data_IF_483260431753
#
_entry.id   IF_483260431753
#
_cell.length_a   1.000
_cell.length_b   1.000
_cell.length_c   1.000
_cell.angle_alpha   90.00
_cell.angle_beta   90.00
_cell.angle_gamma   90.00
#
_symmetry.space_group_name_H-M   'P 1'
#
loop_
_entity.id
_entity.type
_entity.pdbx_description
1 polymer ?
#
# COMPACT_ATOMS: atom_id res chain seq x y z
N UNK A 1 105.02 22.47 -18.62
CA UNK A 1 104.04 23.19 -17.90
C UNK A 1 102.67 23.79 -19.62
N UNK A 2 101.78 23.09 -19.25
CA UNK A 2 100.11 23.33 -20.05
C UNK A 2 99.12 22.26 -19.28
N UNK A 3 98.19 22.57 -18.96
CA UNK A 3 97.19 22.25 -18.34
C UNK A 3 96.19 21.75 -19.39
N UNK A 4 95.71 20.20 -19.54
CA UNK A 4 94.53 20.13 -20.44
C UNK A 4 93.15 20.33 -19.42
N UNK A 5 92.38 20.48 -19.91
CA UNK A 5 90.54 20.54 -19.73
C UNK A 5 90.18 19.30 -20.21
N UNK A 6 89.64 18.46 -19.32
CA UNK A 6 88.53 17.15 -19.11
C UNK A 6 87.18 18.34 -19.60
N UNK A 7 86.80 17.66 -20.80
CA UNK A 7 85.48 17.39 -20.88
C UNK A 7 84.59 16.79 -20.20
N UNK A 8 83.61 17.00 -19.69
CA UNK A 8 82.65 15.87 -19.00
C UNK A 8 81.39 16.51 -19.63
N UNK A 9 80.79 15.30 -20.22
CA UNK A 9 79.98 15.36 -21.55
C UNK A 9 78.62 14.90 -20.36
N UNK A 10 77.34 16.29 -19.74
CA UNK A 10 76.41 15.37 -19.14
C UNK A 10 75.24 15.06 -19.64
N UNK A 11 75.17 13.42 -19.66
CA UNK A 11 73.63 12.44 -20.28
C UNK A 11 72.21 13.42 -19.42
N UNK A 12 71.74 14.38 -20.01
CA UNK A 12 70.41 14.91 -20.05
C UNK A 12 69.45 13.51 -20.02
N UNK A 13 69.27 12.85 -19.25
CA UNK A 13 67.80 12.03 -18.53
C UNK A 13 66.59 12.90 -19.00
N UNK A 14 66.03 12.62 -20.05
CA UNK A 14 64.39 13.04 -20.14
C UNK A 14 63.55 12.17 -19.71
N UNK A 15 62.92 12.30 -18.22
CA UNK A 15 62.13 11.56 -18.19
C UNK A 15 60.86 12.51 -18.14
N UNK A 16 60.05 11.36 -19.54
CA UNK A 16 58.75 11.94 -19.82
C UNK A 16 57.44 11.16 -19.33
N UNK A 17 57.12 11.82 -17.99
CA UNK A 17 56.02 11.69 -17.15
C UNK A 17 54.54 11.44 -17.66
N UNK A 18 54.17 10.36 -18.38
CA UNK A 18 53.01 9.93 -19.20
C UNK A 18 51.81 10.28 -17.35
N UNK A 19 51.02 11.60 -17.76
CA UNK A 19 50.23 11.94 -17.14
C UNK A 19 48.49 10.48 -17.64
N UNK A 20 48.68 9.35 -16.41
CA UNK A 20 47.54 8.95 -16.73
C UNK A 20 46.28 9.81 -16.91
N UNK A 21 45.52 10.55 -17.55
CA UNK A 21 44.31 11.53 -17.12
C UNK A 21 42.83 9.98 -16.92
N UNK A 22 42.82 9.83 -15.85
CA UNK A 22 42.25 9.32 -15.12
C UNK A 22 40.91 9.93 -15.90
N UNK A 23 39.85 8.77 -16.38
CA UNK A 23 38.20 9.67 -16.53
C UNK A 23 38.04 10.09 -15.39
N UNK A 24 37.64 11.08 -15.04
CA UNK A 24 36.87 11.70 -14.33
C UNK A 24 35.21 11.28 -14.54
N UNK A 25 34.76 10.88 -13.76
CA UNK A 25 33.52 10.11 -13.44
C UNK A 25 32.70 11.42 -13.45
N UNK A 26 32.09 11.91 -14.13
CA UNK A 26 31.04 13.69 -13.71
C UNK A 26 30.12 12.83 -12.88
N UNK A 27 29.91 12.57 -11.76
CA UNK A 27 28.71 13.23 -10.93
C UNK A 27 27.63 13.95 -11.15
N UNK A 28 26.60 13.37 -12.06
CA UNK A 28 25.94 14.46 -12.54
C UNK A 28 25.39 15.10 -11.35
N UNK A 29 25.58 16.35 -10.83
CA UNK A 29 24.83 17.09 -10.44
C UNK A 29 23.40 17.77 -11.04
N UNK A 30 22.89 16.75 -11.28
CA UNK A 30 21.11 17.26 -11.55
C UNK A 30 20.90 17.86 -10.02
N UNK A 31 20.44 19.26 -9.68
CA UNK A 31 20.08 19.58 -8.52
C UNK A 31 18.43 19.35 -8.65
N UNK A 32 18.37 18.57 -8.98
CA UNK A 32 17.30 17.75 -8.66
C UNK A 32 16.39 17.23 -7.69
N UNK A 33 15.31 18.36 -7.12
CA UNK A 33 15.25 18.31 -5.41
C UNK A 33 14.45 17.26 -5.58
N UNK A 34 15.08 16.24 -4.58
CA UNK A 34 14.51 14.84 -4.16
C UNK A 34 13.00 15.09 -3.76
N UNK A 35 11.58 14.52 -3.99
CA UNK A 35 10.37 14.63 -3.92
C UNK A 35 10.53 14.15 -2.28
N UNK A 36 9.15 14.83 -1.61
CA UNK A 36 8.76 13.78 0.00
C UNK A 36 8.68 12.64 -0.54
N UNK A 37 8.02 12.25 -1.49
CA UNK A 37 7.68 10.97 -1.74
C UNK A 37 9.15 10.18 -2.14
N UNK A 38 9.70 10.73 -3.21
CA UNK A 38 10.83 9.54 -3.23
C UNK A 38 12.11 9.69 -1.85
N UNK A 39 12.12 10.65 -0.92
CA UNK A 39 12.93 10.71 -0.04
C UNK A 39 11.55 9.82 0.96
N UNK A 40 10.68 9.30 1.08
CA UNK A 40 9.81 8.23 1.89
C UNK A 40 10.38 6.66 0.98
N UNK A 41 10.12 6.67 -0.35
CA UNK A 41 10.14 5.71 -1.28
C UNK A 41 11.90 5.26 -0.39
N UNK A 42 12.70 5.96 -0.56
CA UNK A 42 14.03 5.79 -0.35
C UNK A 42 14.94 5.14 1.41
N UNK A 43 13.68 5.47 2.34
CA UNK A 43 13.65 5.61 3.85
C UNK A 43 12.79 3.72 3.63
N UNK A 44 11.77 3.45 3.22
CA UNK A 44 11.17 2.55 3.39
C UNK A 44 11.90 1.18 2.28
N UNK A 45 12.16 1.32 0.90
CA UNK A 45 13.19 0.66 0.42
C UNK A 45 14.13 0.17 1.32
N UNK A 46 14.81 1.24 1.73
CA UNK A 46 16.33 0.57 2.76
C UNK A 46 15.97 0.28 4.21
N UNK A 47 14.53 0.41 4.71
CA UNK A 47 14.51 -0.40 5.85
C UNK A 47 13.53 -1.43 5.64
N UNK A 48 13.06 -1.70 4.71
CA UNK A 48 12.49 -2.98 4.39
C UNK A 48 13.55 -4.11 4.05
N UNK A 49 14.87 -3.80 3.41
CA UNK A 49 16.07 -4.64 2.94
C UNK A 49 16.30 -4.54 4.18
N UNK A 50 16.74 -4.05 5.08
CA UNK A 50 17.65 -4.25 6.26
C UNK A 50 17.07 -5.16 7.44
N UNK A 51 15.60 -5.07 6.84
CA UNK A 51 15.05 -6.13 8.14
C UNK A 51 14.19 -7.69 6.93
N UNK A 52 14.85 -7.57 5.91
CA UNK A 52 14.08 -8.79 5.48
C UNK A 52 12.93 -8.82 5.26
N UNK A 53 12.27 -7.88 4.91
CA UNK A 53 10.53 -7.49 4.41
C UNK A 53 10.29 -6.83 3.04
N UNK A 54 9.13 -7.53 2.47
CA UNK A 54 9.45 -7.17 1.08
C UNK A 54 9.06 -5.86 1.21
N UNK A 55 9.78 -5.02 0.11
CA UNK A 55 9.26 -3.44 -0.35
C UNK A 55 7.69 -3.43 -0.56
N UNK A 56 7.10 -3.67 -1.55
CA UNK A 56 5.78 -3.95 -1.26
C UNK A 56 4.58 -3.89 -0.24
N UNK A 57 4.71 -4.96 0.73
CA UNK A 57 4.76 -4.73 1.79
C UNK A 57 4.93 -3.95 2.99
N UNK A 58 6.03 -3.23 2.90
CA UNK A 58 6.22 -1.92 4.00
C UNK A 58 5.68 -1.15 3.46
N UNK A 59 5.73 -0.98 2.04
CA UNK A 59 5.20 0.58 1.41
C UNK A 59 3.67 0.51 1.80
N UNK A 60 2.99 -0.63 1.07
CA UNK A 60 1.38 -0.64 1.04
C UNK A 60 0.87 -0.35 2.65
N UNK A 61 1.96 -0.81 3.84
CA UNK A 61 1.65 -0.35 5.31
C UNK A 61 1.60 1.11 5.28
N UNK A 62 2.84 1.38 5.13
CA UNK A 62 3.29 2.77 5.26
C UNK A 62 1.94 4.01 4.64
N UNK A 63 1.76 3.37 4.07
CA UNK A 63 0.44 4.25 3.06
C UNK A 63 -0.55 4.14 3.73
N UNK A 64 -0.73 3.05 4.05
CA UNK A 64 -2.44 2.45 5.01
C UNK A 64 -2.61 3.54 5.95
N UNK A 65 -1.36 3.75 7.36
CA UNK A 65 -1.08 4.37 7.72
C UNK A 65 -1.51 5.90 7.68
N UNK A 66 -0.96 6.59 7.18
CA UNK A 66 -0.75 7.92 6.94
C UNK A 66 -1.21 8.56 5.73
N UNK A 67 -0.87 7.68 4.11
CA UNK A 67 -0.86 8.13 2.95
C UNK A 67 0.27 8.90 2.97
N UNK A 68 1.58 8.45 3.43
CA UNK A 68 2.53 9.25 3.53
C UNK A 68 2.78 10.70 3.70
N UNK A 69 1.88 10.82 5.07
CA UNK A 69 1.53 12.38 5.78
C UNK A 69 2.38 12.07 6.73
N UNK A 70 3.68 12.92 6.80
CA UNK A 70 4.25 12.90 8.17
C UNK A 70 4.01 13.55 9.50
N UNK A 71 2.60 14.12 9.56
CA UNK A 71 2.69 15.56 10.56
C UNK A 71 1.15 14.46 11.14
N UNK A 72 1.30 13.66 10.62
CA UNK A 72 -0.94 13.15 10.78
C UNK A 72 -0.52 12.62 12.65
N UNK A 73 -1.56 13.12 13.42
CA UNK A 73 -1.83 12.74 14.63
C UNK A 73 -3.52 12.17 14.42
N UNK A 74 -3.54 10.33 14.48
CA UNK A 74 -4.97 9.84 14.86
C UNK A 74 -6.23 10.62 15.55
N UNK A 75 -7.60 10.00 15.62
CA UNK A 75 -7.73 10.72 16.79
C UNK A 75 -8.17 9.48 17.81
N UNK A 76 -7.03 8.55 18.33
CA UNK A 76 -6.51 7.69 18.80
C UNK A 76 -5.53 7.79 19.17
N UNK A 77 -4.58 8.99 19.01
CA UNK A 77 -3.47 9.27 19.25
C UNK A 77 -2.21 9.00 18.48
N UNK A 78 -2.20 7.82 17.50
CA UNK A 78 -1.60 7.57 16.96
C UNK A 78 -0.84 8.72 16.27
N UNK A 79 0.58 8.62 15.92
CA UNK A 79 1.69 9.96 15.27
C UNK A 79 2.20 9.67 14.00
N UNK A 80 2.38 10.38 13.01
CA UNK A 80 3.58 10.45 12.47
C UNK A 80 3.37 9.70 11.16
N UNK A 81 3.82 9.30 10.59
CA UNK A 81 4.12 8.48 8.89
C UNK A 81 3.79 6.92 9.09
N UNK A 82 4.03 6.36 10.57
CA UNK A 82 3.98 5.03 10.34
C UNK A 82 3.02 5.02 11.71
N UNK A 83 2.41 5.36 11.64
CA UNK A 83 1.00 6.26 13.26
C UNK A 83 1.55 5.17 14.37
N UNK A 84 2.71 5.64 14.77
CA UNK A 84 3.10 4.57 16.22
C UNK A 84 2.24 5.63 17.42
N UNK A 85 1.79 4.64 18.41
CA UNK A 85 1.20 4.99 19.68
C UNK A 85 1.89 5.25 20.58
N UNK A 86 1.98 6.82 21.28
CA UNK A 86 2.85 6.87 22.10
C UNK A 86 3.78 5.81 23.19
N UNK A 87 2.61 5.10 23.64
CA UNK A 87 3.40 4.24 24.18
C UNK A 87 4.44 3.32 23.60
N UNK A 88 3.79 2.71 22.51
CA UNK A 88 4.29 2.07 21.62
C UNK A 88 6.61 2.50 21.26
N UNK A 89 6.00 3.64 20.91
CA UNK A 89 6.67 4.84 20.52
C UNK A 89 7.65 4.88 21.80
N UNK A 90 8.00 5.25 22.99
CA UNK A 90 8.41 4.91 24.05
C UNK A 90 9.05 3.28 24.29
N UNK A 91 8.48 2.60 23.93
CA UNK A 91 8.94 1.12 24.55
C UNK A 91 9.83 0.61 23.70
N UNK A 92 9.83 1.27 22.73
CA UNK A 92 10.34 0.79 21.21
C UNK A 92 11.84 2.09 21.31
N UNK A 93 12.04 2.77 21.86
CA UNK A 93 12.96 3.82 22.29
C UNK A 93 12.92 4.72 20.82
N UNK A 94 11.69 4.75 20.13
CA UNK A 94 11.23 6.03 18.96
C UNK A 94 10.87 7.29 19.52
N UNK A 95 12.39 8.24 19.56
CA UNK A 95 12.30 9.26 20.36
C UNK A 95 11.40 10.76 19.58
N UNK A 96 11.33 10.51 18.25
CA UNK A 96 10.45 11.12 17.22
C UNK A 96 9.51 10.74 16.59
N UNK A 97 8.44 10.39 16.83
CA UNK A 97 6.90 9.64 15.53
C UNK A 97 7.00 10.22 14.40
N UNK A 98 7.46 11.70 14.60
CA UNK A 98 6.78 12.72 13.73
C UNK A 98 8.08 12.43 12.28
N UNK A 99 9.56 12.39 12.97
CA UNK A 99 10.63 12.03 11.84
C UNK A 99 10.40 10.97 11.33
N UNK A 100 10.49 10.39 10.04
CA UNK A 100 9.91 9.73 9.06
C UNK A 100 11.72 8.79 8.94
N UNK A 101 12.82 9.47 9.44
CA UNK A 101 13.93 8.56 9.45
C UNK A 101 14.01 8.08 10.37
N UNK A 102 13.45 8.33 11.70
CA UNK A 102 13.49 7.79 12.74
C UNK A 102 12.06 6.84 12.52
N UNK A 103 10.86 7.26 12.62
CA UNK A 103 9.90 6.29 12.59
C UNK A 103 10.01 5.01 11.68
N UNK A 104 10.19 5.17 9.79
CA UNK A 104 10.31 3.74 8.79
C UNK A 104 10.79 2.84 9.95
N UNK A 105 12.36 3.14 9.96
CA UNK A 105 12.85 2.21 10.17
C UNK A 105 12.80 1.64 11.40
N UNK A 106 12.44 2.09 12.43
CA UNK A 106 11.26 1.55 13.58
C UNK A 106 10.20 0.42 13.30
N UNK A 107 9.13 1.09 12.44
CA UNK A 107 8.00 0.45 11.77
C UNK A 107 8.69 -1.08 11.25
N UNK A 108 9.84 -1.16 10.25
CA UNK A 108 10.37 -2.05 9.87
C UNK A 108 10.79 -3.23 10.67
N UNK A 109 11.19 -2.31 11.76
CA UNK A 109 12.17 -3.34 13.04
C UNK A 109 11.00 -3.83 13.82
N UNK A 110 10.03 -3.60 14.43
CA UNK A 110 8.99 -3.88 14.95
C UNK A 110 7.73 -4.64 14.25
N UNK A 111 7.52 -4.61 12.68
CA UNK A 111 7.30 -5.88 12.04
C UNK A 111 7.93 -6.49 11.41
N UNK A 112 9.40 -6.68 11.80
CA UNK A 112 10.35 -8.11 11.71
C UNK A 112 10.07 -8.61 13.18
N UNK A 113 10.09 -8.36 13.75
CA UNK A 113 9.45 -8.61 15.36
C UNK A 113 8.49 -9.45 15.53
N UNK A 114 7.55 -8.78 15.10
CA UNK A 114 6.02 -9.48 14.73
C UNK A 114 5.89 -10.68 13.80
N UNK A 115 6.67 -10.84 12.74
CA UNK A 115 6.92 -11.43 11.74
C UNK A 115 7.03 -12.75 12.51
N UNK A 116 8.91 -12.74 13.02
CA UNK A 116 9.48 -13.35 14.11
C UNK A 116 8.58 -14.19 14.99
N UNK A 117 7.45 -13.24 15.92
CA UNK A 117 6.65 -13.74 17.03
C UNK A 117 5.51 -14.75 16.40
N UNK A 118 5.23 -14.16 14.97
CA UNK A 118 3.65 -14.75 14.45
C UNK A 118 4.04 -15.93 13.48
N UNK A 119 5.32 -15.91 12.55
CA UNK A 119 5.74 -16.95 11.47
C UNK A 119 5.55 -15.98 9.97
N UNK A 120 4.61 -15.22 9.91
CA UNK A 120 4.19 -14.91 8.74
C UNK A 120 3.73 -13.25 8.68
N UNK A 121 3.70 -12.64 7.49
CA UNK A 121 3.35 -11.21 7.24
C UNK A 121 1.97 -10.85 7.28
N UNK A 122 1.24 -11.81 7.31
CA UNK A 122 -0.29 -11.55 7.20
C UNK A 122 -0.81 -11.29 8.61
N UNK A 123 0.01 -11.92 9.26
CA UNK A 123 -0.16 -12.11 11.02
C UNK A 123 0.70 -10.72 11.69
N UNK A 124 1.79 -10.12 11.54
CA UNK A 124 2.58 -9.47 11.60
C UNK A 124 1.72 -7.89 10.97
N UNK A 125 1.00 -8.11 10.25
CA UNK A 125 -0.05 -6.94 9.82
C UNK A 125 -0.66 -6.62 10.85
N UNK A 126 -1.49 -7.62 11.32
CA UNK A 126 -2.50 -8.24 11.88
C UNK A 126 -2.29 -7.51 13.53
N UNK A 127 -1.16 -7.82 13.97
CA UNK A 127 -0.61 -7.35 14.90
C UNK A 127 -0.33 -6.24 15.53
N UNK A 128 0.29 -5.46 13.99
CA UNK A 128 0.88 -4.02 13.91
C UNK A 128 0.02 -3.09 13.90
N UNK A 129 -1.40 -3.29 13.75
CA UNK A 129 -2.71 -3.04 13.59
C UNK A 129 -3.80 -2.95 14.76
N UNK A 130 -3.69 -4.12 14.94
CA UNK A 130 -4.77 -4.58 16.24
C UNK A 130 -4.30 -5.13 17.49
N UNK A 131 -2.61 -5.03 17.57
CA UNK A 131 -2.08 -5.46 19.04
C UNK A 131 -1.86 -6.72 18.85
N UNK A 132 -0.72 -7.35 19.61
CA UNK A 132 -0.06 -8.58 19.18
C UNK A 132 -0.91 -9.59 20.58
N UNK A 133 -1.14 -8.97 21.26
CA UNK A 133 -2.60 -9.91 22.45
C UNK A 133 -3.86 -10.46 22.11
N UNK A 134 -4.13 -8.93 20.83
CA UNK A 134 -5.55 -9.55 19.96
C UNK A 134 -5.22 -10.73 19.23
N UNK A 135 -4.38 -10.64 18.29
CA UNK A 135 -3.86 -11.52 16.94
C UNK A 135 -3.89 -13.17 18.09
N UNK A 136 -2.40 -13.24 19.05
CA UNK A 136 -2.83 -14.04 20.15
C UNK A 136 -3.79 -14.63 20.56
N UNK A 137 -4.64 -13.89 21.35
CA UNK A 137 -6.15 -14.77 21.51
C UNK A 137 -6.81 -15.20 20.52
N UNK A 138 -7.33 -14.47 19.50
CA UNK A 138 -7.69 -14.68 18.06
C UNK A 138 -7.47 -16.23 17.69
N UNK A 139 -6.16 -16.28 17.60
CA UNK A 139 -5.28 -17.66 17.32
C UNK A 139 -5.53 -18.44 17.91
N UNK A 140 -5.52 -18.24 19.40
CA UNK A 140 -5.95 -19.61 20.08
C UNK A 140 -7.99 -19.71 20.34
N UNK A 141 -8.32 -18.67 19.63
CA UNK A 141 -9.72 -19.40 19.70
C UNK A 141 -10.43 -18.29 20.68
N UNK A 142 -10.23 -17.79 21.49
CA UNK A 142 -10.78 -16.92 22.25
C UNK A 142 -11.07 -15.98 22.55
N UNK A 143 -11.01 -15.19 20.96
CA UNK A 143 -11.17 -13.67 20.52
C UNK A 143 -11.32 -13.68 19.33
N UNK A 144 -11.91 -12.59 18.64
CA UNK A 144 -11.57 -12.25 17.29
C UNK A 144 -11.17 -10.69 16.84
N UNK A 145 -11.19 -10.83 15.34
CA UNK A 145 -10.18 -9.65 14.65
C UNK A 145 -11.46 -9.07 14.42
N UNK A 146 -11.30 -7.77 14.69
CA UNK A 146 -11.96 -6.66 14.20
C UNK A 146 -11.72 -6.63 12.79
N UNK A 147 -13.34 -5.72 11.92
CA UNK A 147 -13.43 -5.58 10.64
C UNK A 147 -12.24 -5.13 10.19
N UNK A 148 -11.50 -4.06 10.89
CA UNK A 148 -10.95 -3.03 10.84
C UNK A 148 -9.80 -3.55 10.35
N UNK A 149 -9.37 -4.22 11.38
CA UNK A 149 -7.67 -4.90 11.27
C UNK A 149 -8.09 -6.61 9.97
N UNK A 150 -8.67 -6.97 9.80
CA UNK A 150 -9.06 -7.99 8.48
C UNK A 150 -9.58 -6.83 7.49
N UNK A 151 -9.62 -5.81 7.25
CA UNK A 151 -9.98 -5.29 6.35
C UNK A 151 -8.18 -4.81 5.79
N UNK A 152 -7.31 -3.90 7.07
CA UNK A 152 -6.25 -3.84 7.05
C UNK A 152 -5.12 -4.98 6.99
N UNK A 153 -5.21 -6.14 6.83
CA UNK A 153 -4.88 -7.12 6.22
C UNK A 153 -4.45 -7.32 4.75
N UNK A 154 -5.92 -7.84 4.38
CA UNK A 154 -6.58 -7.60 3.44
C UNK A 154 -5.47 -6.56 2.65
N UNK A 155 -6.07 -5.23 2.68
CA UNK A 155 -5.48 -3.86 1.76
C UNK A 155 -3.50 -3.84 1.79
N UNK A 156 -2.78 -4.71 2.73
CA UNK A 156 -1.77 -5.01 2.63
C UNK A 156 -0.76 -5.73 2.05
N UNK A 157 -2.00 -7.27 2.54
CA UNK A 157 -1.37 -8.40 1.67
C UNK A 157 -2.13 -9.23 0.19
N UNK A 158 -3.23 -8.37 0.17
CA UNK A 158 -3.84 -8.91 -0.81
C UNK A 158 -4.56 -9.96 -0.39
N UNK A 159 -4.61 -10.60 0.69
CA UNK A 159 -5.52 -11.70 1.30
C UNK A 159 -5.90 -11.69 2.24
N UNK A 160 -7.14 -12.43 2.86
CA UNK A 160 -7.74 -12.41 3.79
C UNK A 160 -6.88 -12.44 5.15
N UNK A 161 -7.28 -11.86 6.30
CA UNK A 161 -6.60 -12.34 7.76
C UNK A 161 -6.80 -14.06 7.86
N UNK A 162 -7.47 -14.58 7.61
CA UNK A 162 -7.49 -16.02 7.95
C UNK A 162 -7.09 -17.15 7.36
N UNK A 163 -6.94 -16.49 6.01
CA UNK A 163 -5.62 -17.53 5.29
C UNK A 163 -4.46 -17.39 5.96
N UNK A 164 -3.97 -16.49 6.81
CA UNK A 164 -2.80 -16.08 7.00
C UNK A 164 -2.42 -17.20 8.78
N UNK A 165 -3.82 -17.78 8.98
CA UNK A 165 -3.58 -18.62 10.39
C UNK A 165 -3.02 -19.94 10.04
N UNK A 166 -3.15 -20.63 9.28
CA UNK A 166 -2.91 -21.89 8.63
C UNK A 166 -0.90 -22.18 9.04
N UNK A 167 -0.22 -20.97 8.71
CA UNK A 167 0.98 -20.98 8.57
C UNK A 167 1.31 -20.85 7.36
N UNK A 168 0.72 -20.89 6.15
CA UNK A 168 0.79 -20.36 4.71
C UNK A 168 2.18 -19.43 4.36
N UNK A 169 3.23 -20.18 4.39
CA UNK A 169 4.18 -19.08 4.22
C UNK A 169 4.42 -18.38 2.74
N UNK A 170 3.50 -18.63 1.76
CA UNK A 170 3.58 -18.68 0.36
C UNK A 170 2.67 -17.56 -0.07
N UNK A 171 2.10 -16.50 -0.01
CA UNK A 171 1.68 -15.91 -0.88
C UNK A 171 2.35 -14.77 -1.32
N UNK A 172 3.22 -15.00 -2.73
CA UNK A 172 3.57 -13.93 -3.25
C UNK A 172 2.59 -12.76 -3.78
N UNK A 173 3.15 -12.19 -3.19
CA UNK A 173 2.37 -10.62 -2.80
C UNK A 173 2.06 -10.06 -4.18
N UNK A 174 1.10 -10.68 -5.35
CA UNK A 174 1.03 -10.03 -6.46
C UNK A 174 0.26 -8.60 -6.28
N UNK A 175 0.22 -8.11 -7.42
CA UNK A 175 -0.72 -6.42 -7.24
C UNK A 175 -2.15 -6.83 -6.81
N UNK A 176 -2.82 -6.21 -5.92
CA UNK A 176 -4.12 -6.49 -5.26
C UNK A 176 -5.28 -6.30 -6.39
N UNK A 177 -5.53 -7.40 -6.63
CA UNK A 177 -6.48 -7.49 -7.63
C UNK A 177 -8.06 -7.04 -7.16
N UNK A 178 -8.65 -5.72 -7.65
CA UNK A 178 -9.79 -5.54 -7.62
C UNK A 178 -10.79 -6.72 -6.87
N UNK A 179 -11.03 -6.55 -5.81
CA UNK A 179 -11.91 -7.51 -5.11
C UNK A 179 -13.26 -7.31 -5.40
N UNK A 180 -13.72 -8.33 -6.67
CA UNK A 180 -15.08 -8.39 -7.18
C UNK A 180 -15.58 -9.77 -6.17
N UNK A 181 -16.32 -9.53 -5.22
CA UNK A 181 -17.07 -10.15 -4.44
C UNK A 181 -18.17 -10.98 -5.10
N UNK A 182 -17.86 -11.96 -5.21
CA UNK A 182 -18.76 -13.27 -5.74
C UNK A 182 -19.05 -14.33 -4.53
N UNK A 183 -19.91 -13.85 -4.12
CA UNK A 183 -21.12 -14.73 -2.81
C UNK A 183 -20.85 -15.75 -3.23
N UNK A 184 -20.19 -16.52 -2.60
CA UNK A 184 -20.24 -18.51 -2.18
C UNK A 184 -21.35 -18.14 -1.14
N UNK A 185 -22.23 -18.52 -2.06
CA UNK A 185 -23.58 -19.28 -1.33
C UNK A 185 -23.30 -20.49 -0.55
N UNK A 186 -23.64 -20.76 0.30
CA UNK A 186 -23.45 -22.08 1.76
C UNK A 186 -24.41 -22.76 1.17
N UNK A 187 -24.11 -23.65 0.80
CA UNK A 187 -24.79 -25.54 0.97
C UNK A 187 -24.52 -25.77 2.18
N UNK A 188 -25.47 -25.95 2.57
CA UNK A 188 -25.47 -26.47 4.04
C UNK A 188 -26.12 -28.16 3.80
N UNK A 189 -24.96 -29.13 4.78
CA UNK A 189 -24.83 -30.14 5.01
C UNK A 189 -25.81 -30.81 6.03
N UNK A 190 -26.46 -31.60 5.88
CA UNK A 190 -27.70 -32.14 7.27
C UNK A 190 -26.46 -32.92 7.51
N UNK A 191 -26.28 -33.13 8.89
CA UNK A 191 -25.34 -34.37 9.59
C UNK A 191 -26.84 -35.09 10.15
N UNK A 192 -26.23 -36.54 9.58
CA UNK A 192 -26.90 -37.78 10.11
C UNK A 192 -26.26 -38.51 10.77
N UNK A 193 -26.36 -38.14 12.09
CA UNK A 193 -25.68 -39.30 12.90
C UNK A 193 -26.23 -40.99 13.06
N UNK A 194 -25.06 -41.75 12.78
CA UNK A 194 -25.28 -43.10 13.04
C UNK A 194 -24.21 -43.53 14.50
N UNK A 195 -24.89 -44.28 15.11
CA UNK A 195 -23.57 -44.89 16.14
C UNK A 195 -23.96 -46.06 15.44
N UNK A 196 -22.59 -46.86 15.87
CA UNK A 196 -22.74 -47.95 16.25
C UNK A 196 -20.67 -48.69 16.48
N UNK A 197 -20.41 -48.67 18.32
CA UNK A 197 -20.11 -50.38 17.89
C UNK A 197 -18.57 -50.38 17.86
N UNK A 198 -17.69 -51.01 18.92
CA UNK A 198 -16.80 -51.53 18.79
C UNK A 198 -16.22 -53.02 18.71
N UNK A 199 -15.33 -53.13 18.17
CA UNK A 199 -14.48 -54.75 18.41
C UNK A 199 -12.89 -54.41 17.86
N UNK A 200 -12.08 -55.18 19.06
CA UNK A 200 -10.69 -55.06 19.59
C UNK A 200 -10.29 -56.57 18.60
N UNK A 201 -9.27 -56.78 17.97
CA UNK A 201 -8.84 -57.75 17.97
C UNK A 201 -7.17 -57.64 17.28
N UNK A 202 -6.13 -57.59 18.25
CA UNK A 202 -4.19 -57.56 17.69
C UNK A 202 -4.27 -58.98 17.22
N UNK A 203 -2.59 -59.32 16.95
CA UNK A 203 -1.87 -58.85 15.91
C UNK A 203 -1.56 -60.25 14.90
N UNK A 204 -0.64 -60.04 13.93
CA UNK A 204 0.01 -61.18 13.06
C UNK A 204 0.97 -60.76 12.49
N UNK A 205 2.25 -61.47 12.65
CA UNK A 205 3.44 -60.81 11.95
C UNK A 205 3.79 -61.78 10.82
N UNK A 206 4.40 -61.21 9.90
CA UNK A 206 5.58 -62.08 9.46
C UNK A 206 6.08 -61.53 8.12
N UNK A 207 7.02 -61.12 7.86
CA UNK A 207 7.84 -60.97 7.01
C UNK A 207 8.41 -61.98 5.28
N UNK A 208 8.77 -61.43 4.31
CA UNK A 208 9.27 -60.26 3.52
C UNK A 208 9.44 -61.61 2.23
N UNK A 209 9.27 -60.75 1.24
CA UNK A 209 9.43 -61.41 -0.68
C UNK A 209 10.09 -60.09 -1.04
N UNK A 210 11.12 -60.56 -2.02
CA UNK A 210 12.13 -59.67 -2.51
C UNK A 210 11.65 -60.03 -4.43
N UNK A 211 12.38 -58.74 -5.03
CA UNK A 211 12.47 -58.93 -6.64
C UNK A 211 11.37 -58.65 -7.15
N UNK A 212 11.45 -57.67 -8.09
CA UNK A 212 11.77 -57.02 -9.61
C UNK A 212 12.24 -55.75 -9.95
N UNK A 213 12.92 -55.53 -10.96
CA UNK A 213 13.03 -54.26 -11.29
C UNK A 213 12.45 -54.44 -12.58
N UNK A 214 12.06 -52.68 -12.83
CA UNK A 214 11.60 -52.90 -14.68
C UNK A 214 11.87 -51.43 -14.59
N UNK A 215 12.85 -51.21 -15.03
CA UNK A 215 13.16 -49.49 -15.93
C UNK A 215 12.16 -49.15 -16.50
N UNK A 216 11.41 -48.08 -16.44
CA UNK A 216 10.41 -46.87 -17.09
C UNK A 216 11.27 -45.84 -16.96
N UNK A 217 11.66 -45.01 -18.28
CA UNK A 217 12.04 -44.10 -18.50
C UNK A 217 10.63 -43.07 -18.58
N UNK A 218 11.04 -42.07 -17.66
CA UNK A 218 9.79 -41.06 -17.85
C UNK A 218 10.45 -40.21 -18.38
N UNK A 219 9.99 -38.99 -19.50
CA UNK A 219 10.73 -38.35 -19.83
C UNK A 219 10.63 -36.87 -18.98
N UNK A 220 11.96 -36.33 -18.78
CA UNK A 220 12.18 -35.29 -18.02
C UNK A 220 11.55 -34.19 -18.85
N UNK A 221 10.12 -33.51 -18.25
CA UNK A 221 9.69 -32.36 -18.58
C UNK A 221 10.27 -30.89 -18.28
N UNK A 222 11.78 -30.82 -18.41
CA UNK A 222 12.11 -29.53 -18.32
C UNK A 222 11.16 -28.33 -17.82
N UNK A 223 11.31 -28.52 -16.71
CA UNK A 223 10.04 -26.67 -16.13
C UNK A 223 10.84 -26.03 -16.33
N UNK A 224 10.56 -25.06 -17.22
CA UNK A 224 11.16 -23.59 -17.45
C UNK A 224 10.79 -23.26 -16.05
N UNK A 225 12.10 -22.85 -15.76
CA UNK A 225 12.32 -21.88 -14.33
C UNK A 225 12.04 -20.50 -14.89
N UNK A 226 10.98 -19.96 -14.97
CA UNK A 226 10.48 -18.50 -14.75
C UNK A 226 11.36 -17.96 -13.71
N UNK A 227 12.04 -16.98 -14.41
CA UNK A 227 12.67 -15.82 -13.95
C UNK A 227 11.70 -15.02 -12.90
N UNK A 228 12.59 -14.79 -11.42
CA UNK A 228 11.66 -14.22 -10.57
C UNK A 228 11.34 -12.44 -11.25
N UNK A 229 10.13 -12.71 -11.10
CA UNK A 229 9.73 -11.17 -11.54
C UNK A 229 10.61 -9.96 -10.88
N UNK A 230 10.76 -8.78 -11.51
CA UNK A 230 11.62 -8.19 -10.87
C UNK A 230 10.74 -7.66 -9.50
N UNK A 231 11.39 -7.48 -8.52
CA UNK A 231 10.74 -6.90 -7.51
C UNK A 231 10.10 -5.24 -7.00
N UNK A 232 9.02 -5.06 -7.07
CA UNK A 232 8.57 -3.28 -7.45
C UNK A 232 9.49 -3.04 -6.27
N UNK A 233 9.08 -1.27 -6.96
CA UNK A 233 9.38 -0.27 -5.94
C UNK A 233 8.77 -0.15 -5.82
N UNK A 234 9.09 1.01 -4.59
CA UNK A 234 8.33 1.74 -3.67
C UNK A 234 7.43 2.82 -4.35
N UNK A 235 8.25 3.48 -5.50
CA UNK A 235 7.45 4.23 -6.23
C UNK A 235 6.30 3.64 -7.23
N UNK A 236 6.64 2.29 -7.67
CA UNK A 236 6.08 1.33 -8.63
C UNK A 236 4.26 1.21 -7.83
N UNK A 237 4.66 1.04 -7.14
CA UNK A 237 3.48 0.62 -5.32
C UNK A 237 2.95 1.76 -4.82
N UNK A 238 3.05 2.70 -4.95
CA UNK A 238 2.81 3.89 -4.84
C UNK A 238 1.84 4.54 -5.95
N UNK A 239 2.18 4.01 -7.30
CA UNK A 239 1.72 5.02 -8.26
C UNK A 239 0.63 3.88 -8.13
N UNK A 240 0.92 2.98 -8.22
CA UNK A 240 -0.86 1.43 -8.09
C UNK A 240 -1.51 1.84 -6.90
N UNK A 241 -1.43 2.51 -6.08
CA UNK A 241 -2.34 2.29 -5.05
C UNK A 241 -2.81 4.15 -5.10
N UNK A 242 -2.03 4.69 -6.01
CA UNK A 242 -2.96 5.73 -6.41
C UNK A 242 -4.06 5.66 -7.62
N UNK A 243 -3.58 4.43 -8.36
CA UNK A 243 -4.26 4.42 -9.91
C UNK A 243 -5.73 3.96 -8.93
N UNK A 244 -6.85 4.35 -9.99
CA UNK A 244 -8.06 3.90 -9.53
C UNK A 244 -8.04 2.79 -9.49
N UNK A 245 -8.46 1.86 -8.71
CA UNK A 245 -8.80 0.00 -8.86
C UNK A 245 -9.81 0.29 -10.15
N UNK A 246 -10.24 -0.55 -11.06
CA UNK A 246 -10.79 -0.57 -12.40
C UNK A 246 -12.55 -0.75 -11.96
N UNK A 247 -12.82 -0.77 -10.54
CA UNK A 247 -14.17 -0.33 -9.99
C UNK A 247 -14.37 0.50 -9.29
N UNK A 248 -13.28 1.12 -9.12
CA UNK A 248 -13.37 2.87 -8.40
C UNK A 248 -12.50 3.79 -8.89
N UNK A 249 -13.20 4.43 -10.15
CA UNK A 249 -13.08 5.38 -11.19
C UNK A 249 -13.35 6.85 -9.93
N UNK A 250 -13.00 6.68 -8.89
CA UNK A 250 -13.26 7.75 -8.30
C UNK A 250 -12.26 7.80 -7.09
N UNK A 251 -11.10 7.27 -7.32
CA UNK A 251 -9.91 7.36 -5.82
C UNK A 251 -9.82 9.21 -5.67
N UNK A 252 -9.76 9.31 -4.33
CA UNK A 252 -9.76 10.85 -4.19
C UNK A 252 -8.53 11.52 -4.17
N UNK A 253 -8.20 12.08 -5.05
CA UNK A 253 -7.32 13.67 -4.71
C UNK A 253 -8.11 14.25 -3.92
N UNK A 254 -8.01 15.57 -3.25
CA UNK A 254 -8.38 16.23 -2.64
C UNK A 254 -9.68 17.33 -3.26
N UNK A 255 -9.27 17.18 -4.35
CA UNK A 255 -10.15 17.50 -5.64
C UNK A 255 -10.23 17.60 -6.86
N UNK A 256 -11.11 15.93 -7.36
CA UNK A 256 -11.03 15.44 -7.94
C UNK A 256 -12.00 16.08 -9.09
N UNK A 257 -12.01 16.20 -10.58
CA UNK A 257 -12.60 17.06 -11.52
C UNK A 257 -11.93 18.21 -11.94
N UNK A 258 -12.52 18.98 -12.65
CA UNK A 258 -12.44 20.24 -13.14
C UNK A 258 -12.32 21.37 -12.12
N UNK A 259 -11.30 21.86 -11.94
CA UNK A 259 -10.72 22.95 -10.93
C UNK A 259 -11.66 24.34 -11.25
N UNK A 260 -12.41 24.83 -10.92
CA UNK A 260 -13.43 26.36 -10.93
C UNK A 260 -13.48 27.04 -9.85
N UNK A 261 -13.64 28.17 -9.91
CA UNK A 261 -13.60 29.43 -8.68
C UNK A 261 -14.63 28.93 -7.79
N UNK A 262 -15.78 29.18 -8.56
CA UNK A 262 -17.29 29.05 -8.48
C UNK A 262 -17.84 27.43 -8.77
N UNK A 263 -19.04 26.58 -7.62
CA UNK A 263 -19.65 25.96 -7.78
C UNK A 263 -20.69 25.40 -7.43
N UNK A 264 -21.50 24.65 -8.05
CA UNK A 264 -23.45 24.78 -8.08
C UNK A 264 -23.39 23.25 -7.37
N UNK A 265 -23.40 23.51 -6.15
CA UNK A 265 -23.41 21.84 -5.26
C UNK A 265 -25.11 21.30 -5.44
N UNK A 266 -25.40 20.29 -5.92
CA UNK A 266 -26.56 19.73 -5.93
C UNK A 266 -26.62 18.28 -5.19
N UNK A 267 -25.16 17.86 -4.76
CA UNK A 267 -25.43 16.45 -3.85
C UNK A 267 -24.35 16.83 -2.75
N UNK A 268 -24.35 16.29 -1.79
CA UNK A 268 -23.62 16.03 -0.51
C UNK A 268 -23.38 14.97 0.70
N UNK A 269 -23.29 14.02 0.62
CA UNK A 269 -23.07 12.74 1.32
C UNK A 269 -21.76 12.87 2.47
N UNK A 270 -22.15 12.03 3.50
CA UNK A 270 -20.49 11.41 4.05
C UNK A 270 -20.04 10.41 3.36
N UNK A 271 -20.73 9.55 2.65
CA UNK A 271 -20.63 8.39 1.71
C UNK A 271 -20.19 9.21 0.11
N UNK A 272 -18.99 8.54 -0.31
CA UNK A 272 -18.69 9.67 -1.69
C UNK A 272 -19.62 8.97 -2.55
N UNK A 273 -19.62 7.19 -2.66
CA UNK A 273 -20.33 6.98 -3.45
C UNK A 273 -22.37 7.30 -3.65
N UNK A 274 -22.83 7.27 -2.47
CA UNK A 274 -24.04 8.21 -2.37
C UNK A 274 -24.09 9.35 -2.53
N UNK A 275 -22.90 10.37 -2.50
CA UNK A 275 -23.26 11.22 -2.96
C UNK A 275 -22.90 11.73 -4.58
N UNK A 276 -22.22 10.65 -5.08
CA UNK A 276 -22.44 10.30 -6.68
C UNK A 276 -23.16 10.30 -7.55
N UNK A 277 -24.30 9.05 -6.42
CA UNK A 277 -25.66 8.83 -7.39
C UNK A 277 -26.44 9.36 -6.79
N UNK A 278 -26.75 10.18 -6.09
CA UNK A 278 -27.74 11.49 -6.04
C UNK A 278 -27.00 12.63 -7.08
N UNK A 279 -25.89 12.92 -6.84
CA UNK A 279 -25.40 13.41 -7.90
C UNK A 279 -26.05 13.00 -9.61
N UNK A 280 -26.00 11.98 -9.92
CA UNK A 280 -26.28 11.56 -11.17
C UNK A 280 -27.86 11.68 -11.60
N UNK A 281 -28.67 11.20 -10.32
CA UNK A 281 -30.00 10.99 -10.26
C UNK A 281 -30.36 12.95 -10.59
N UNK A 282 -29.61 13.38 -9.84
CA UNK A 282 -30.16 15.12 -10.17
C UNK A 282 -30.01 15.94 -11.33
N UNK A 283 -28.46 15.20 -12.38
CA UNK A 283 -28.04 15.72 -13.79
C UNK A 283 -28.82 14.64 -14.11
N UNK A 284 -29.40 13.32 -14.35
CA UNK A 284 -30.36 13.13 -15.26
C UNK A 284 -31.84 13.52 -15.25
N UNK A 285 -32.11 14.18 -14.10
CA UNK A 285 -32.67 14.87 -13.94
C UNK A 285 -33.22 16.18 -14.36
N UNK A 286 -32.43 17.02 -14.58
CA UNK A 286 -32.15 18.33 -15.12
C UNK A 286 -31.11 18.27 -16.20
N UNK A 287 -31.05 16.96 -17.09
CA UNK A 287 -30.27 16.99 -18.16
C UNK A 287 -30.29 18.22 -19.35
N UNK A 288 -31.70 18.71 -19.64
CA UNK A 288 -31.91 19.71 -20.54
C UNK A 288 -31.21 21.31 -20.13
N UNK A 289 -30.67 21.31 -18.67
CA UNK A 289 -30.23 22.60 -18.05
C UNK A 289 -29.18 22.35 -17.58
N UNK A 290 -28.59 21.24 -16.97
CA UNK A 290 -27.09 20.94 -16.67
C UNK A 290 -25.79 20.21 -17.99
N UNK A 291 -26.93 19.53 -18.47
CA UNK A 291 -25.79 18.78 -19.75
C UNK A 291 -24.64 17.92 -19.48
N UNK A 292 -23.81 17.33 -19.86
CA UNK A 292 -22.89 16.17 -19.65
C UNK A 292 -21.35 17.76 -19.04
N UNK A 293 -21.42 17.44 -18.01
CA UNK A 293 -20.78 17.62 -17.25
C UNK A 293 -19.95 17.32 -16.46
N UNK A 294 -18.29 17.24 -16.41
CA UNK A 294 -17.75 16.39 -14.99
C UNK A 294 -17.77 17.34 -13.95
N UNK A 295 -18.05 16.70 -12.72
CA UNK A 295 -18.54 16.91 -11.29
C UNK A 295 -16.82 17.51 -10.83
N UNK A 296 -17.35 18.74 -10.19
CA UNK A 296 -16.17 18.93 -9.08
C UNK A 296 -16.49 17.82 -7.74
N UNK A 297 -15.48 17.13 -6.67
CA UNK A 297 -15.75 16.62 -5.54
C UNK A 297 -14.78 16.92 -4.71
N UNK A 298 -15.67 17.54 -4.01
CA UNK A 298 -14.73 18.50 -2.64
C UNK A 298 -15.37 17.29 -1.45
N UNK A 299 -14.27 16.72 -0.80
CA UNK A 299 -14.01 16.07 0.27
C UNK A 299 -13.41 17.01 1.25
N UNK A 300 -14.90 17.30 2.06
CA UNK A 300 -14.37 18.41 3.24
C UNK A 300 -14.20 17.50 5.06
N UNK A 301 -13.62 17.69 5.84
CA UNK A 301 -13.83 17.34 7.57
C UNK A 301 -14.62 18.30 7.77
N UNK A 302 -15.73 17.85 8.45
CA UNK A 302 -16.67 19.33 8.90
C UNK A 302 -16.28 18.99 10.44
N UNK A 303 -15.89 19.81 10.99
CA UNK A 303 -15.55 20.41 12.21
C UNK A 303 -16.39 19.78 13.53
N UNK A 304 -17.39 20.13 13.37
CA UNK A 304 -18.58 19.46 14.27
C UNK A 304 -19.20 18.47 14.38
N UNK A 305 -18.48 17.53 13.18
CA UNK A 305 -19.38 16.22 12.81
C UNK A 305 -18.65 15.01 12.87
N UNK A 306 -17.88 14.95 13.46
CA UNK A 306 -16.46 13.96 13.61
C UNK A 306 -15.68 13.76 12.56
N UNK A 307 -14.61 12.68 12.61
CA UNK A 307 -13.91 12.30 11.83
C UNK A 307 -14.19 11.88 10.05
N UNK A 308 -15.75 11.65 9.69
CA UNK A 308 -15.82 11.36 8.72
C UNK A 308 -15.65 12.29 7.85
N UNK A 309 -15.29 12.47 6.08
CA UNK A 309 -14.62 13.33 5.54
C UNK A 309 -16.78 13.58 5.03
N UNK A 310 -17.08 14.52 4.39
CA UNK A 310 -18.39 14.71 4.33
C UNK A 310 -17.95 15.28 2.27
N UNK A 311 -18.74 14.92 1.36
CA UNK A 311 -18.31 14.68 0.20
C UNK A 311 -19.49 15.51 -0.39
N UNK A 312 -18.38 16.84 -1.38
CA UNK A 312 -19.72 17.60 -1.95
C UNK A 312 -19.59 17.51 -3.66
N UNK A 313 -20.65 17.20 -4.22
CA UNK A 313 -20.69 17.24 -5.44
C UNK A 313 -21.07 18.28 -6.28
N UNK A 314 -20.39 19.61 -6.74
CA UNK A 314 -20.52 20.31 -7.66
C UNK A 314 -20.57 20.17 -9.33
N UNK A 315 -21.07 21.25 -9.71
CA UNK A 315 -20.99 21.70 -11.07
C UNK A 315 -19.82 22.87 -11.15
N UNK A 316 -18.72 22.69 -12.09
CA UNK A 316 -17.60 23.57 -11.73
C UNK A 316 -18.50 24.86 -12.48
N UNK A 317 -17.66 26.32 -12.16
CA UNK A 317 -18.50 27.61 -13.23
C UNK A 317 -16.92 28.48 -13.24
N UNK A 318 -16.68 29.46 -13.89
CA UNK A 318 -15.58 30.22 -13.69
C UNK A 318 -16.06 31.42 -13.36
N UNK A 319 -16.98 32.07 -12.95
CA UNK A 319 -17.45 33.19 -12.29
C UNK A 319 -18.53 32.32 -11.29
N UNK A 320 -18.97 33.70 -10.45
CA UNK A 320 -20.30 33.85 -9.51
C UNK A 320 -21.44 33.69 -9.98
N UNK A 321 -21.34 34.73 -11.47
CA UNK A 321 -22.55 34.90 -12.18
C UNK A 321 -22.76 33.56 -12.78
N UNK A 322 -21.76 33.06 -13.29
CA UNK A 322 -22.01 32.30 -14.09
C UNK A 322 -22.59 31.13 -13.06
N UNK A 323 -22.56 30.40 -12.39
CA UNK A 323 -22.90 29.80 -11.33
C UNK A 323 -24.47 30.34 -11.09
N UNK A 324 -24.60 31.44 -10.58
CA UNK A 324 -26.18 32.07 -10.43
C UNK A 324 -26.74 31.88 -11.60
N UNK A 325 -26.53 32.06 -12.57
CA UNK A 325 -27.17 32.03 -13.82
C UNK A 325 -27.58 30.52 -13.56
N UNK A 326 -26.51 29.34 -13.64
CA UNK A 326 -27.61 28.02 -14.07
C UNK A 326 -27.93 27.12 -12.82
N UNK A 327 -27.73 27.84 -11.44
CA UNK A 327 -28.81 27.64 -10.67
C UNK A 327 -29.82 28.29 -10.82
N UNK A 328 -30.34 29.57 -11.13
CA UNK A 328 -31.57 30.00 -11.55
C UNK A 328 -32.35 29.11 -12.66
N UNK A 329 -31.77 28.57 -13.81
CA UNK A 329 -32.51 27.31 -14.43
C UNK A 329 -32.55 26.53 -13.85
N UNK A 330 -31.57 25.52 -12.96
CA UNK A 330 -31.88 24.37 -11.80
C UNK A 330 -33.25 24.66 -11.15
N UNK A 331 -33.43 26.09 -10.78
CA UNK A 331 -34.68 26.41 -10.06
C UNK A 331 -36.19 26.55 -10.77
N UNK A 332 -36.08 26.91 -11.71
CA UNK A 332 -36.66 27.45 -12.89
C UNK A 332 -37.66 25.96 -13.20
N UNK A 333 -36.84 24.64 -13.10
CA UNK A 333 -37.41 23.52 -13.25
C UNK A 333 -38.11 22.79 -12.17
N UNK A 334 -37.85 23.73 -11.06
CA UNK A 334 -38.12 22.58 -9.53
C UNK A 334 -36.93 22.04 -8.83
N UNK A 335 -35.82 22.36 -9.27
CA UNK A 335 -34.50 21.83 -8.53
C UNK A 335 -34.39 22.80 -7.69
N UNK A 336 -33.42 21.97 -6.86
CA UNK A 336 -32.84 22.76 -5.41
C UNK A 336 -31.06 22.50 -5.72
N UNK A 337 -30.72 23.91 -5.45
CA UNK A 337 -29.10 24.40 -6.34
C UNK A 337 -28.35 25.23 -4.76
N UNK A 338 -26.93 25.18 -4.57
CA UNK A 338 -26.57 25.98 -4.01
C UNK A 338 -25.16 26.52 -4.28
N UNK A 339 -24.88 28.18 -5.05
CA UNK A 339 -23.33 28.41 -5.54
C UNK A 339 -23.15 28.91 -4.53
N UNK A 340 -21.52 28.03 -4.05
CA UNK A 340 -20.63 28.34 -3.52
C UNK A 340 -19.11 28.64 -3.97
N UNK A 341 -18.16 29.46 -3.56
CA UNK A 341 -16.89 29.34 -3.84
C UNK A 341 -16.48 27.98 -3.60
N UNK A 342 -15.26 27.82 -4.16
CA UNK A 342 -14.32 26.81 -3.93
C UNK A 342 -13.53 26.90 -2.93
#
# INVERSE_FOLDING_TARGET
MLKSPRHRAAFALLATTLLLATPAHAVPSDGATETVEQALCRLIEGSARARGLPVPFLTRLIWRESAFRVGVVSPVGAQGVAQFMPGTARERGLADPFDPEQAIPHAAHLLADLKRQFGNLGLAAAAYNGGPGRVTSWLAGSGGLPAETRAYVLAITGAPAEDWRGGASRIEMGPPEGGGAKSAEAKKAETKNTETKSAETTPGEAKPGETKRADARVPESAKAETAPEPAQTCLQVTAALRMPSRGDRFAIGANEGPAAPWGIQLAGNFSKSLALATFSRARATYAKVVGEVRPMIIGTRLRNRGTRAFYRIRIPAESRQAADGLCGRIRSVGGACIVLRT
#
